data_IF_246253804229
#
_entry.id   IF_246253804229
#
_cell.length_a   1.000
_cell.length_b   1.000
_cell.length_c   1.000
_cell.angle_alpha   90.00
_cell.angle_beta   90.00
_cell.angle_gamma   90.00
#
_symmetry.space_group_name_H-M   'P 1'
#
loop_
_entity.id
_entity.type
_entity.pdbx_description
1 polymer ?
#
# COMPACT_ATOMS: atom_id res chain seq x y z
N UNK A 1 -15.87 -14.00 -12.54
CA UNK A 1 -15.45 -12.63 -12.14
C UNK A 1 -16.20 -11.23 -12.90
N UNK A 2 -17.16 -10.96 -12.84
CA UNK A 2 -18.02 -10.02 -13.44
C UNK A 2 -17.93 -8.56 -13.06
N UNK A 3 -17.14 -8.02 -12.19
CA UNK A 3 -17.35 -6.78 -11.15
C UNK A 3 -16.07 -6.38 -10.94
N UNK A 4 -15.05 -6.34 -11.73
CA UNK A 4 -13.88 -5.89 -11.62
C UNK A 4 -13.87 -4.80 -12.19
N UNK A 5 -14.03 -3.58 -11.27
CA UNK A 5 -13.40 -1.97 -11.96
C UNK A 5 -12.53 -1.58 -12.55
N UNK A 6 -12.01 -1.71 -13.79
CA UNK A 6 -10.61 -1.50 -14.70
C UNK A 6 -9.99 -0.17 -14.34
N UNK A 7 -9.30 -0.14 -12.53
CA UNK A 7 -8.55 0.67 -12.23
C UNK A 7 -7.46 0.70 -12.78
N UNK A 8 -7.34 1.45 -13.76
CA UNK A 8 -5.75 1.81 -14.85
C UNK A 8 -5.10 2.42 -14.11
N UNK A 9 -5.00 2.63 -12.96
CA UNK A 9 -3.89 2.91 -12.35
C UNK A 9 -4.44 2.92 -10.46
N UNK A 10 -3.74 1.78 -9.89
CA UNK A 10 -4.05 1.42 -8.52
C UNK A 10 -3.63 2.58 -7.45
N UNK A 11 -3.04 4.02 -8.05
CA UNK A 11 -3.16 4.92 -6.96
C UNK A 11 -3.55 6.01 -7.92
N UNK A 12 -4.81 6.93 -7.32
CA UNK A 12 -5.52 7.93 -7.59
C UNK A 12 -3.98 8.80 -7.73
N UNK A 13 -3.44 9.71 -8.54
CA UNK A 13 -2.73 10.67 -9.05
C UNK A 13 -3.43 11.95 -7.97
N UNK A 14 -2.32 12.29 -6.84
CA UNK A 14 -2.86 12.74 -6.09
C UNK A 14 -3.20 11.90 -4.33
N UNK A 15 -3.23 10.84 -4.39
CA UNK A 15 -3.14 10.26 -2.57
C UNK A 15 -1.83 10.57 -2.53
N UNK A 16 -1.78 11.29 -1.51
CA UNK A 16 -0.20 11.16 -0.74
C UNK A 16 -0.67 10.26 0.34
N UNK A 17 0.03 9.35 0.67
CA UNK A 17 0.42 8.96 1.68
C UNK A 17 1.32 9.76 3.12
N UNK A 18 0.40 10.25 3.94
CA UNK A 18 0.90 11.08 4.93
C UNK A 18 1.51 10.55 6.02
N UNK A 19 2.76 10.82 6.96
CA UNK A 19 3.14 10.27 7.83
C UNK A 19 2.18 11.05 9.02
N UNK A 20 1.35 10.23 9.62
CA UNK A 20 0.81 10.86 10.60
C UNK A 20 1.49 10.90 11.82
N UNK A 21 1.82 11.72 12.20
CA UNK A 21 3.38 11.69 13.51
C UNK A 21 2.55 11.66 14.56
N UNK A 22 1.20 11.75 14.52
CA UNK A 22 0.26 11.60 16.05
C UNK A 22 -0.68 10.87 15.79
N UNK A 23 -1.00 9.99 14.35
CA UNK A 23 -1.58 8.57 14.31
C UNK A 23 -0.86 7.31 15.74
N UNK A 24 -2.01 6.71 15.61
CA UNK A 24 -1.71 5.30 16.41
C UNK A 24 -0.59 4.61 15.60
N UNK A 25 0.27 3.61 16.70
CA UNK A 25 1.15 2.88 15.87
C UNK A 25 -0.05 1.74 15.32
N UNK A 26 0.23 1.34 13.52
CA UNK A 26 -0.45 0.40 13.51
C UNK A 26 0.68 -0.98 14.12
N UNK A 27 -0.50 -1.84 13.84
CA UNK A 27 0.62 -3.50 14.33
C UNK A 27 1.33 -3.87 13.25
N UNK A 28 2.82 -3.51 13.39
CA UNK A 28 3.61 -4.11 12.57
C UNK A 28 3.57 -5.23 12.49
N UNK A 29 3.58 -6.23 12.39
CA UNK A 29 3.04 -7.55 11.95
C UNK A 29 2.22 -7.34 10.80
N UNK A 30 1.01 -6.97 11.08
CA UNK A 30 -0.02 -7.23 10.41
C UNK A 30 0.62 -6.08 8.54
N UNK A 31 1.28 -4.81 9.00
CA UNK A 31 1.14 -4.29 8.25
C UNK A 31 2.53 -4.65 6.91
N UNK A 32 3.63 -5.47 8.05
CA UNK A 32 4.15 -6.48 7.20
C UNK A 32 3.89 -7.60 6.32
N UNK A 33 2.80 -8.34 6.65
CA UNK A 33 2.45 -9.39 6.13
C UNK A 33 1.08 -8.64 4.80
N UNK A 34 0.43 -7.39 4.68
CA UNK A 34 0.16 -6.71 3.97
C UNK A 34 0.81 -6.23 2.64
N UNK A 35 2.11 -5.55 3.07
CA UNK A 35 3.13 -5.63 2.21
C UNK A 35 3.89 -6.47 2.05
N UNK A 36 3.58 -7.46 2.28
CA UNK A 36 4.44 -8.48 1.32
C UNK A 36 3.43 -9.43 0.59
N UNK A 37 2.07 -9.43 1.05
CA UNK A 37 1.04 -9.83 0.22
C UNK A 37 0.90 -9.20 -1.04
N UNK A 38 1.38 -7.60 -1.02
CA UNK A 38 1.60 -6.45 -1.96
C UNK A 38 2.49 -6.61 -2.71
N UNK A 39 3.59 -7.02 -2.44
CA UNK A 39 5.09 -7.88 -3.60
C UNK A 39 4.43 -8.78 -3.93
N UNK A 40 3.65 -9.93 -3.34
CA UNK A 40 3.32 -11.38 -4.72
C UNK A 40 2.77 -10.32 -5.71
N UNK A 41 1.90 -9.90 -5.24
CA UNK A 41 1.21 -8.98 -6.50
C UNK A 41 1.76 -8.52 -7.73
N UNK A 42 2.76 -7.84 -7.15
CA UNK A 42 3.40 -6.70 -8.08
C UNK A 42 4.27 -7.52 -9.07
N UNK A 43 4.28 -9.23 -8.94
CA UNK A 43 4.94 -10.26 -10.11
C UNK A 43 3.67 -10.34 -11.18
N UNK A 44 2.68 -10.22 -11.09
CA UNK A 44 1.52 -10.42 -12.00
C UNK A 44 1.44 -9.18 -12.54
N UNK A 45 1.59 -7.69 -11.67
CA UNK A 45 1.06 -6.27 -11.96
C UNK A 45 1.87 -5.24 -11.68
N UNK A 46 3.45 -5.00 -12.47
CA UNK A 46 3.91 -4.41 -12.55
C UNK A 46 3.49 -2.27 -12.06
N UNK A 47 2.06 -2.24 -12.75
CA UNK A 47 1.43 -1.28 -12.57
C UNK A 47 1.37 -0.76 -10.72
N UNK A 48 1.23 -1.78 -10.39
CA UNK A 48 0.62 -1.52 -8.53
C UNK A 48 2.43 -1.25 -7.74
N UNK A 49 3.87 -1.63 -8.53
CA UNK A 49 4.91 -0.81 -7.97
C UNK A 49 4.75 -0.04 -7.36
N UNK A 50 4.63 1.05 -8.04
CA UNK A 50 4.80 2.81 -7.53
C UNK A 50 4.00 2.55 -6.05
N UNK A 51 2.38 2.14 -5.88
CA UNK A 51 1.77 2.08 -4.70
C UNK A 51 2.66 1.22 -3.83
N UNK A 52 3.02 -0.21 -3.67
CA UNK A 52 3.85 -0.96 -3.18
C UNK A 52 4.96 -0.33 -2.65
N UNK A 53 5.85 0.19 -3.32
CA UNK A 53 6.94 0.57 -2.85
C UNK A 53 6.97 2.21 -2.16
N UNK A 54 5.76 2.90 -2.12
CA UNK A 54 5.23 3.77 -1.49
C UNK A 54 4.89 3.68 0.17
N UNK A 55 4.09 2.42 -0.26
CA UNK A 55 3.99 1.82 1.32
C UNK A 55 5.05 0.65 1.88
N UNK A 56 5.86 0.34 1.22
CA UNK A 56 7.12 -0.13 2.05
C UNK A 56 7.95 0.97 2.54
N UNK A 57 7.32 2.44 2.23
CA UNK A 57 8.51 3.02 3.03
C UNK A 57 7.84 3.61 4.15
N UNK A 58 6.86 2.95 4.58
CA UNK A 58 6.15 3.08 6.13
C UNK A 58 6.52 2.03 6.82
N UNK A 59 6.29 1.32 6.66
CA UNK A 59 6.66 -0.12 7.37
C UNK A 59 7.89 -0.18 8.46
N UNK A 60 8.48 0.74 8.38
CA UNK A 60 9.51 1.36 9.41
C UNK A 60 8.85 1.52 10.92
N UNK A 61 7.96 2.85 10.61
CA UNK A 61 6.56 3.28 11.32
C UNK A 61 5.43 2.88 10.72
N UNK A 62 4.30 1.93 10.98
CA UNK A 62 3.16 1.84 10.24
C UNK A 62 2.10 2.88 11.12
N UNK A 63 1.70 3.81 10.87
CA UNK A 63 0.68 4.77 11.52
C UNK A 63 -0.65 4.35 10.86
N UNK A 64 -1.37 3.89 11.68
CA UNK A 64 -3.13 4.46 11.19
C UNK A 64 -3.36 5.59 11.41
N UNK A 65 -4.35 6.41 10.87
CA UNK A 65 -5.39 7.51 10.45
C UNK A 65 -6.94 7.12 10.66
#
# INVERSE_FOLDING_TARGET
MEHCNEVCSPIVPGSKLVKDENGSAADAREYKQMVGSLMYLLASRPDLAFSVCLVARFMDRPTEL
#
